data_IF_419419111277
#
_entry.id   IF_419419111277
#
_cell.length_a   1.000
_cell.length_b   1.000
_cell.length_c   1.000
_cell.angle_alpha   90.00
_cell.angle_beta   90.00
_cell.angle_gamma   90.00
#
_symmetry.space_group_name_H-M   'P 1'
#
loop_
_entity.id
_entity.type
_entity.pdbx_description
1 polymer ?
#
# COMPACT_ATOMS: atom_id res chain seq x y z
N UNK A 1 -21.06 20.90 9.11
CA UNK A 1 -21.06 19.35 8.67
C UNK A 1 -20.26 18.61 8.22
N UNK A 2 -20.35 17.40 9.10
CA UNK A 2 -19.24 16.12 8.61
C UNK A 2 -19.39 15.65 7.43
N UNK A 3 -18.60 15.58 6.88
CA UNK A 3 -18.30 14.70 5.47
C UNK A 3 -18.22 13.55 5.91
N UNK A 4 -19.17 12.83 5.62
CA UNK A 4 -19.55 10.81 5.49
C UNK A 4 -18.44 10.76 4.44
N UNK A 5 -17.95 9.96 5.56
CA UNK A 5 -16.73 9.09 5.11
C UNK A 5 -17.07 7.52 3.77
N UNK A 6 -16.24 7.76 3.02
CA UNK A 6 -16.88 6.42 2.25
C UNK A 6 -16.14 5.24 2.83
N UNK A 7 -16.80 4.24 2.40
CA UNK A 7 -16.41 2.86 3.04
C UNK A 7 -15.00 2.50 3.36
N UNK A 8 -14.27 2.32 3.81
CA UNK A 8 -12.32 1.94 3.69
C UNK A 8 -11.96 0.85 2.52
N UNK A 9 -13.37 0.18 2.48
CA UNK A 9 -13.21 -0.90 1.38
C UNK A 9 -13.23 0.06 -0.11
N UNK A 10 -14.01 1.04 -0.27
CA UNK A 10 -14.18 1.69 -1.39
C UNK A 10 -12.93 2.95 -1.59
N UNK A 11 -12.17 3.23 -0.67
CA UNK A 11 -11.32 4.33 -0.42
C UNK A 11 -10.03 3.21 -1.09
N UNK A 12 -9.57 2.27 -0.83
CA UNK A 12 -8.89 1.39 -0.97
C UNK A 12 -8.62 1.27 -2.79
N UNK A 13 -9.96 1.00 -2.99
CA UNK A 13 -9.81 0.34 -4.57
C UNK A 13 -10.06 2.15 -5.52
N UNK A 14 -10.68 2.91 -4.89
CA UNK A 14 -9.69 4.20 -5.72
C UNK A 14 -8.50 4.13 -5.78
N UNK A 15 -7.88 4.29 -4.61
CA UNK A 15 -6.70 4.38 -4.38
C UNK A 15 -6.23 3.16 -5.74
N UNK A 16 -6.03 2.04 -5.85
CA UNK A 16 -5.76 1.26 -6.83
C UNK A 16 -6.29 1.75 -8.30
N UNK A 17 -7.31 2.20 -8.20
CA UNK A 17 -7.94 3.11 -9.63
C UNK A 17 -7.29 3.62 -10.05
N UNK A 18 -6.93 4.78 -8.88
CA UNK A 18 -5.64 5.80 -9.05
C UNK A 18 -4.59 5.93 -9.93
N UNK A 19 -3.83 4.83 -9.33
CA UNK A 19 -2.46 4.06 -9.91
C UNK A 19 -2.60 3.44 -10.98
N UNK A 20 -3.64 2.44 -11.44
CA UNK A 20 -3.56 2.07 -12.59
C UNK A 20 -3.85 2.95 -13.84
N UNK A 21 -4.80 4.08 -13.33
CA UNK A 21 -4.55 4.98 -14.30
C UNK A 21 -3.57 5.84 -15.02
N UNK A 22 -2.67 6.03 -14.18
CA UNK A 22 -1.53 6.39 -13.87
C UNK A 22 -0.45 6.01 -14.73
N UNK A 23 -0.86 4.43 -14.95
CA UNK A 23 -0.01 3.24 -15.69
C UNK A 23 -0.44 3.53 -17.35
N UNK A 24 -1.49 4.28 -17.90
CA UNK A 24 -1.41 4.83 -19.04
C UNK A 24 -1.18 5.73 -19.57
N UNK A 25 -1.21 5.84 -21.00
CA UNK A 25 -0.84 6.71 -21.70
C UNK A 25 -1.95 7.95 -21.78
N UNK A 26 -3.01 8.00 -22.00
CA UNK A 26 -4.34 8.35 -22.08
C UNK A 26 -5.26 7.98 -22.03
N UNK A 27 -6.27 8.44 -21.59
CA UNK A 27 -7.53 8.38 -21.19
C UNK A 27 -8.68 7.16 -22.79
N UNK A 28 -7.86 7.52 -23.78
CA UNK A 28 -8.37 6.31 -24.78
C UNK A 28 -7.91 4.96 -24.52
N UNK A 29 -6.87 4.79 -24.24
CA UNK A 29 -6.34 3.77 -23.87
C UNK A 29 -6.61 2.76 -22.82
N UNK A 30 -7.35 3.47 -21.26
CA UNK A 30 -8.35 2.95 -20.98
C UNK A 30 -9.07 2.43 -21.10
N UNK A 31 -9.70 3.56 -21.70
CA UNK A 31 -11.18 2.97 -22.75
C UNK A 31 -11.22 1.52 -23.50
N UNK A 32 -9.51 1.28 -24.02
CA UNK A 32 -9.44 0.68 -25.14
C UNK A 32 -8.95 -0.67 -24.58
N UNK A 33 -8.73 -0.54 -23.73
CA UNK A 33 -8.16 -1.75 -22.47
C UNK A 33 -9.12 -2.66 -22.22
N UNK A 34 -8.93 -4.01 -22.22
CA UNK A 34 -9.93 -4.98 -22.64
C UNK A 34 -10.23 -5.21 -20.76
N UNK A 35 -10.69 -5.02 -20.10
CA UNK A 35 -10.74 -5.36 -18.66
C UNK A 35 -11.53 -6.89 -18.35
N UNK A 36 -11.52 -7.37 -18.95
CA UNK A 36 -12.07 -9.17 -19.06
C UNK A 36 -11.15 -9.53 -19.23
N UNK A 37 -9.84 -9.46 -19.72
CA UNK A 37 -8.39 -10.44 -19.96
C UNK A 37 -8.08 -9.93 -18.67
N UNK A 38 -8.17 -11.10 -17.47
CA UNK A 38 -7.58 -11.10 -16.66
C UNK A 38 -5.88 -11.69 -16.39
N UNK A 39 -5.31 -12.17 -17.38
CA UNK A 39 -4.00 -11.88 -17.78
C UNK A 39 -3.41 -10.64 -17.61
N UNK A 40 -3.95 -9.16 -18.45
CA UNK A 40 -3.97 -8.03 -19.10
C UNK A 40 -4.05 -7.34 -17.73
N UNK A 41 -4.78 -7.26 -16.88
CA UNK A 41 -5.67 -6.53 -15.80
C UNK A 41 -4.58 -7.35 -14.39
N UNK A 42 -3.68 -8.14 -14.48
CA UNK A 42 -3.01 -8.74 -13.51
C UNK A 42 -1.72 -7.63 -13.76
N UNK A 43 -1.22 -7.88 -14.61
CA UNK A 43 -0.01 -6.94 -15.68
C UNK A 43 -0.63 -5.40 -15.15
N UNK A 44 -1.34 -4.63 -15.09
CA UNK A 44 -1.58 -3.58 -14.68
C UNK A 44 -1.78 -3.34 -13.17
N UNK A 45 -2.49 -4.68 -12.06
CA UNK A 45 -2.70 -4.34 -10.76
C UNK A 45 -1.33 -4.72 -10.01
N UNK A 46 -0.86 -5.73 -10.54
CA UNK A 46 -0.07 -6.49 -10.01
C UNK A 46 1.26 -5.31 -9.15
N UNK A 47 1.56 -4.44 -10.18
CA UNK A 47 2.73 -3.38 -9.61
C UNK A 47 2.59 -2.55 -8.63
N UNK A 48 1.34 -2.45 -8.76
CA UNK A 48 0.54 -1.29 -7.60
C UNK A 48 0.39 -2.30 -5.85
N UNK A 49 0.14 -3.64 -6.50
CA UNK A 49 -0.24 -4.43 -5.10
C UNK A 49 0.92 -4.76 -4.26
N UNK A 50 2.42 -4.77 -5.44
CA UNK A 50 3.73 -5.11 -4.84
C UNK A 50 4.15 -3.49 -4.36
N UNK A 51 4.07 -2.68 -5.30
CA UNK A 51 4.94 -1.71 -4.26
C UNK A 51 4.05 -0.87 -2.94
N UNK A 52 2.86 -1.82 -2.81
CA UNK A 52 2.49 -1.42 -1.46
C UNK A 52 2.55 -2.49 -0.53
N UNK A 53 3.01 -3.43 -0.47
CA UNK A 53 3.13 -4.83 -0.44
C UNK A 53 4.92 -5.23 0.16
N UNK A 54 5.43 -4.43 -0.86
CA UNK A 54 6.51 -4.93 -0.52
C UNK A 54 7.69 -4.23 -0.52
N UNK A 55 7.26 -2.80 -0.47
CA UNK A 55 7.89 -1.80 -0.25
C UNK A 55 7.60 -0.67 0.95
N UNK A 56 6.78 -0.06 0.16
CA UNK A 56 5.56 1.30 1.17
C UNK A 56 4.06 0.84 2.08
N UNK A 57 4.28 -0.64 2.21
CA UNK A 57 3.08 -0.65 3.02
C UNK A 57 2.71 -0.04 4.31
N UNK A 58 3.68 0.15 4.62
CA UNK A 58 4.15 1.35 6.05
C UNK A 58 2.95 2.23 6.06
N UNK A 59 3.52 3.08 4.72
CA UNK A 59 2.97 4.22 4.03
C UNK A 59 1.49 3.92 3.97
N UNK A 60 1.48 2.84 3.10
CA UNK A 60 -0.27 2.86 2.78
C UNK A 60 -1.02 2.43 3.99
N UNK A 61 -0.84 1.32 4.86
CA UNK A 61 -1.48 1.41 6.68
C UNK A 61 -1.68 2.97 6.82
N UNK A 62 -0.22 3.83 7.04
CA UNK A 62 -0.58 5.75 7.68
C UNK A 62 -1.19 5.90 6.69
N UNK A 63 -1.61 5.99 5.56
CA UNK A 63 -2.55 7.08 5.10
C UNK A 63 -4.00 6.25 5.67
N UNK A 64 -4.07 4.72 5.44
CA UNK A 64 -5.60 4.15 6.17
C UNK A 64 -5.41 4.93 7.66
N UNK A 65 -4.71 5.27 7.82
CA UNK A 65 -4.78 5.11 9.65
C UNK A 65 -5.41 6.59 9.77
N UNK A 66 -4.51 8.04 8.74
CA UNK A 66 -4.85 9.08 8.79
C UNK A 66 -6.33 9.74 8.07
N UNK A 67 -7.08 8.68 7.30
CA UNK A 67 -8.11 8.89 6.54
C UNK A 67 -9.17 8.32 7.10
N UNK A 68 -9.09 7.21 8.25
CA UNK A 68 -10.10 6.36 8.89
C UNK A 68 -9.33 6.73 10.22
N UNK A 69 -9.07 7.09 11.07
CA UNK A 69 -8.45 7.26 12.51
C UNK A 69 -9.67 6.41 13.63
N UNK A 70 -8.45 5.58 14.15
CA UNK A 70 -9.40 4.80 15.18
C UNK A 70 -8.98 3.75 15.29
N UNK A 71 -8.02 3.27 14.40
CA UNK A 71 -7.71 1.84 14.28
C UNK A 71 -6.62 1.71 14.70
N UNK A 72 -5.71 0.84 14.20
CA UNK A 72 -4.13 0.46 14.55
C UNK A 72 -3.39 -0.04 13.39
N UNK A 73 -2.41 0.53 13.02
CA UNK A 73 -0.98 -0.41 12.46
C UNK A 73 -0.33 -1.17 12.60
N UNK A 74 -0.55 -2.61 12.22
CA UNK A 74 0.18 -3.61 12.43
C UNK A 74 1.37 -4.56 11.80
N UNK A 75 1.89 -5.28 12.25
CA UNK A 75 3.06 -5.43 11.55
C UNK A 75 2.43 -7.34 11.44
N UNK A 76 1.68 -8.17 10.37
CA UNK A 76 1.82 -9.08 10.14
C UNK A 76 2.88 -10.32 10.85
N UNK A 77 3.12 -11.08 11.87
CA UNK A 77 3.91 -12.03 12.06
C UNK A 77 4.41 -12.51 11.11
N UNK A 78 5.62 -12.80 11.20
CA UNK A 78 6.29 -13.67 10.24
C UNK A 78 6.68 -13.39 8.95
N UNK A 79 6.27 -12.59 8.43
CA UNK A 79 6.46 -11.39 7.37
C UNK A 79 6.95 -9.90 6.77
N UNK A 80 6.70 -9.41 8.26
CA UNK A 80 6.59 -7.79 8.62
C UNK A 80 6.32 -7.21 7.73
N UNK A 81 4.53 -8.04 7.00
CA UNK A 81 3.82 -6.61 5.94
C UNK A 81 3.22 -5.73 7.37
N UNK A 82 3.07 -4.56 7.16
CA UNK A 82 2.22 -3.91 7.53
C UNK A 82 0.64 -3.85 7.23
N UNK A 83 -0.07 -3.52 8.09
CA UNK A 83 -1.50 -3.26 7.79
C UNK A 83 -2.13 -2.62 8.78
N UNK A 84 -3.50 -2.60 8.40
CA UNK A 84 -4.51 -1.43 9.30
C UNK A 84 -5.42 -2.11 9.61
N UNK A 85 -5.31 -2.27 10.87
CA UNK A 85 -6.77 -3.08 12.00
C UNK A 85 -7.80 -1.81 12.46
N UNK A 86 -8.56 -2.00 11.57
CA UNK A 86 -10.07 -1.12 12.05
C UNK A 86 -11.24 -1.49 12.20
N UNK A 87 -11.95 -1.60 12.66
CA UNK A 87 -13.50 -1.70 13.44
C UNK A 87 -13.34 -3.58 13.38
N UNK A 88 -12.32 -3.84 13.81
CA UNK A 88 -12.52 -5.57 13.91
C UNK A 88 -12.12 -6.08 12.36
N UNK A 89 -11.85 -5.85 11.24
CA UNK A 89 -11.25 -6.10 10.28
C UNK A 89 -9.48 -5.44 9.97
N UNK A 90 -9.19 -6.31 9.28
CA UNK A 90 -7.39 -6.09 8.89
C UNK A 90 -7.40 -5.57 7.27
N UNK A 91 -7.19 -4.55 7.06
CA UNK A 91 -6.95 -3.88 5.68
C UNK A 91 -5.54 -3.69 4.98
N UNK A 92 -5.55 -3.82 3.73
CA UNK A 92 -3.87 -3.21 2.92
C UNK A 92 -4.55 -3.12 1.89
N UNK A 93 -3.51 -3.01 0.60
CA UNK A 93 -3.59 -2.25 -0.85
C UNK A 93 -4.58 -3.87 -1.21
N UNK A 94 -5.23 -4.67 -1.11
CA UNK A 94 -5.39 -5.56 -1.39
C UNK A 94 -6.75 -5.90 -0.93
N UNK A 95 -7.27 -4.75 0.21
CA UNK A 95 -8.81 -4.90 0.41
C UNK A 95 -8.63 -5.26 1.85
N UNK A 96 -9.55 -6.34 2.06
CA UNK A 96 -9.52 -6.94 3.81
C UNK A 96 -9.20 -8.31 3.42
N UNK A 97 -8.76 -8.39 5.05
CA UNK A 97 -7.96 -9.77 5.28
C UNK A 97 -8.65 -10.63 5.97
N UNK A 98 -9.57 -11.92 5.42
CA UNK A 98 -9.92 -12.40 6.39
C UNK A 98 -9.37 -13.69 7.22
N UNK A 99 -8.24 -13.59 7.04
CA UNK A 99 -7.29 -14.58 7.06
C UNK A 99 -6.76 -14.85 8.58
N UNK A 100 -6.86 -15.60 9.30
CA UNK A 100 -6.45 -15.65 10.77
C UNK A 100 -4.61 -15.59 10.70
N UNK A 101 -4.07 -14.67 11.81
CA UNK A 101 -2.82 -14.55 11.29
C UNK A 101 -2.69 -13.68 12.61
N UNK A 102 -1.51 -13.83 13.48
CA UNK A 102 -0.97 -12.48 14.63
C UNK A 102 -0.39 -11.31 13.73
N UNK A 103 -1.36 -10.64 14.54
CA UNK A 103 -0.83 -8.89 14.20
C UNK A 103 -0.38 -8.34 15.28
N UNK A 104 0.85 -7.72 15.21
CA UNK A 104 1.63 -6.80 16.43
C UNK A 104 1.52 -5.49 16.70
N UNK A 105 0.77 -4.54 17.42
CA UNK A 105 0.55 -3.20 16.84
C UNK A 105 2.43 -2.92 16.40
N UNK A 106 2.21 -1.38 15.92
CA UNK A 106 3.95 -1.33 15.00
C UNK A 106 4.15 -0.39 16.14
N UNK A 107 3.56 0.23 17.47
CA UNK A 107 4.38 1.02 18.27
C UNK A 107 5.00 -0.12 19.36
N UNK A 108 4.97 -1.88 19.59
CA UNK A 108 5.60 -2.34 19.96
C UNK A 108 7.41 -2.69 19.43
N UNK A 109 7.34 -2.06 18.35
CA UNK A 109 8.95 -2.59 17.42
C UNK A 109 9.45 -1.09 17.76
N UNK A 110 9.51 0.10 18.35
CA UNK A 110 10.24 1.00 18.92
C UNK A 110 10.15 1.89 17.90
N UNK A 111 12.01 1.86 17.97
CA UNK A 111 12.78 2.46 16.90
C UNK A 111 12.94 1.69 15.43
N UNK A 112 12.65 0.47 15.84
CA UNK A 112 12.96 -0.66 14.47
C UNK A 112 11.77 -0.35 13.49
N UNK A 113 10.26 0.64 14.20
CA UNK A 113 9.45 0.64 13.37
C UNK A 113 10.30 1.54 11.63
N UNK A 114 11.36 2.25 11.95
CA UNK A 114 12.01 2.92 10.70
C UNK A 114 12.13 2.02 9.19
N UNK A 115 12.79 0.81 9.93
CA UNK A 115 13.16 0.00 9.05
C UNK A 115 12.13 -0.45 8.28
N UNK A 116 10.49 -0.23 8.30
CA UNK A 116 9.63 -0.41 7.57
C UNK A 116 9.29 0.92 6.94
N UNK A 117 9.75 1.47 7.02
CA UNK A 117 9.57 2.88 6.24
C UNK A 117 10.61 3.05 5.01
N UNK A 118 11.44 2.15 4.76
CA UNK A 118 12.66 2.07 3.67
C UNK A 118 13.45 3.24 3.28
N UNK A 119 13.50 4.22 5.13
CA UNK A 119 14.09 5.23 4.31
C UNK A 119 13.51 6.30 3.95
N UNK A 120 12.44 6.31 3.16
CA UNK A 120 10.88 6.98 2.79
C UNK A 120 11.03 8.09 4.06
N UNK A 121 11.04 9.47 3.47
CA UNK A 121 10.54 10.70 4.50
C UNK A 121 9.11 11.35 3.94
N UNK A 122 8.40 10.85 2.69
CA UNK A 122 7.05 11.23 2.72
C UNK A 122 6.06 10.91 3.24
N UNK A 123 4.96 11.71 3.59
CA UNK A 123 3.83 11.49 4.27
C UNK A 123 3.60 9.94 3.38
N UNK A 124 2.89 9.85 2.10
CA UNK A 124 2.83 8.83 1.00
C UNK A 124 3.05 8.80 0.27
N UNK A 125 3.28 7.57 -0.10
CA UNK A 125 4.08 7.00 -1.64
C UNK A 125 2.64 7.70 -2.93
N UNK A 126 3.14 8.38 -3.51
CA UNK A 126 2.17 8.64 -4.46
C UNK A 126 2.53 8.46 -5.78
N UNK A 127 1.35 8.77 -7.06
CA UNK A 127 1.89 8.05 -8.26
C UNK A 127 3.18 8.68 -8.82
N UNK A 128 3.61 9.66 -8.35
CA UNK A 128 4.99 9.61 -8.58
C UNK A 128 5.87 9.24 -8.23
N UNK A 129 5.95 8.69 -6.98
CA UNK A 129 7.02 8.19 -6.38
C UNK A 129 6.55 6.99 -6.88
N UNK A 130 5.48 6.26 -7.30
CA UNK A 130 5.42 4.76 -7.78
C UNK A 130 6.00 4.59 -8.92
N UNK A 131 5.89 6.01 -9.74
CA UNK A 131 6.37 5.84 -11.54
C UNK A 131 8.15 5.47 -11.26
N UNK A 132 8.71 6.59 -10.23
CA UNK A 132 9.88 6.44 -10.50
C UNK A 132 10.57 5.72 -9.01
N UNK A 133 9.63 4.95 -8.31
CA UNK A 133 10.29 3.78 -7.11
C UNK A 133 10.95 2.85 -7.76
N UNK A 134 10.76 2.42 -8.75
CA UNK A 134 11.28 1.16 -9.49
C UNK A 134 12.71 1.71 -9.87
N UNK A 135 12.63 3.35 -10.04
CA UNK A 135 14.34 3.64 -10.59
C UNK A 135 15.06 3.80 -9.26
N UNK A 136 14.15 5.05 -8.13
CA UNK A 136 15.23 5.20 -7.18
C UNK A 136 15.29 3.76 -6.17
N UNK A 137 14.26 2.13 -6.28
CA UNK A 137 14.97 1.54 -6.00
C UNK A 137 16.32 0.69 -6.10
N UNK A 138 16.36 0.82 -7.52
CA UNK A 138 17.68 0.75 -8.01
C UNK A 138 18.85 1.71 -7.75
N UNK A 139 18.51 2.40 -7.03
CA UNK A 139 19.47 3.72 -7.56
C UNK A 139 19.60 3.38 -5.76
N UNK A 140 19.04 3.50 -4.75
CA UNK A 140 19.09 3.08 -3.00
C UNK A 140 19.08 1.95 -2.95
N UNK A 141 20.02 0.92 -3.79
CA UNK A 141 19.29 -0.39 -3.31
C UNK A 141 20.24 -0.52 -2.23
N UNK A 142 21.18 -0.68 -1.58
CA UNK A 142 21.27 -0.57 0.09
C UNK A 142 21.08 0.18 1.26
N UNK A 143 19.61 1.13 0.47
CA UNK A 143 18.68 1.09 1.61
C UNK A 143 17.66 0.27 1.56
N UNK A 144 17.25 -0.25 0.61
CA UNK A 144 15.64 -1.37 0.76
C UNK A 144 16.73 -2.24 1.18
N UNK A 145 17.85 -2.81 0.96
CA UNK A 145 18.32 -4.17 1.59
C UNK A 145 18.43 -4.11 3.33
N UNK A 146 18.45 -3.11 3.93
CA UNK A 146 18.90 -2.85 5.04
C UNK A 146 17.07 -2.78 5.87
N UNK A 147 16.14 -2.71 4.76
CA UNK A 147 14.74 -2.50 5.27
C UNK A 147 14.20 -4.04 5.60
N UNK A 148 14.59 -4.75 4.33
CA UNK A 148 14.28 -6.17 3.51
C UNK A 148 15.07 -7.59 4.60
N UNK A 149 15.97 -6.68 5.35
CA UNK A 149 16.93 -7.62 6.30
C UNK A 149 16.11 -8.09 7.79
N UNK A 150 15.61 -7.00 8.03
CA UNK A 150 14.75 -7.22 9.24
C UNK A 150 13.78 -8.15 9.33
#
# INVERSE_FOLDING_TARGET
>A
MKKELIPIERFIEYVKTHFISSQFTSPEAIKEFDWSDEKAVNKVIRPIIRFYTEGMCYWFAKMLNDAYPGGRMCVKSGCGHIVYYYEGKIYDIEGIHLEKAKYIPVEYFGDKIDDFKHNYVGEYATIKDFREGKKKAKDNNDIIKIGYKS
#
